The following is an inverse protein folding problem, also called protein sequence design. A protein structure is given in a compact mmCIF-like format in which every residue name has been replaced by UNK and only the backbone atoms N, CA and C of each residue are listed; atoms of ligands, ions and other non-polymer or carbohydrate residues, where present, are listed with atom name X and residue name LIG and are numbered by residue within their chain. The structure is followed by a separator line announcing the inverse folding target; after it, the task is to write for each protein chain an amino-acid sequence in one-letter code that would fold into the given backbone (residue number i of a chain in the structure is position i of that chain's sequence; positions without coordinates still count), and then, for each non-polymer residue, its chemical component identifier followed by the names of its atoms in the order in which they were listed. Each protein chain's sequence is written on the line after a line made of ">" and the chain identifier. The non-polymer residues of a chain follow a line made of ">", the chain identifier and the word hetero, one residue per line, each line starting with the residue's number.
data_IF_891767865156
#
_entry.id   IF_891767865156
#
_cell.length_a   1.000
_cell.length_b   1.000
_cell.length_c   1.000
_cell.angle_alpha   90.00
_cell.angle_beta   90.00
_cell.angle_gamma   90.00
#
_symmetry.space_group_name_H-M   'P 1'
#
loop_
_entity.id
_entity.type
_entity.pdbx_description
1 polymer ?
#
# COMPACT_ATOMS: atom_id res chain seq x y z
N UNK A 1 -1.77 6.81 -18.13
CA UNK A 1 -0.37 7.27 -19.02
C UNK A 1 0.49 6.48 -19.10
N UNK A 2 1.31 6.19 -20.25
CA UNK A 2 2.53 5.12 -20.17
C UNK A 2 3.07 5.75 -19.37
N UNK A 3 3.87 4.99 -18.13
CA UNK A 3 4.72 5.46 -17.44
C UNK A 3 6.83 5.91 -18.29
N UNK A 4 6.79 7.26 -18.32
CA UNK A 4 8.04 7.63 -19.04
C UNK A 4 8.83 6.84 -19.22
N UNK A 5 9.89 6.62 -20.45
CA UNK A 5 10.99 5.66 -20.45
C UNK A 5 12.13 6.59 -19.84
N UNK A 6 12.01 8.00 -19.27
CA UNK A 6 12.65 8.10 -18.74
C UNK A 6 12.69 8.04 -16.84
N UNK A 7 13.35 6.54 -16.85
CA UNK A 7 13.43 6.08 -15.63
C UNK A 7 14.34 7.11 -14.64
N UNK A 8 14.23 6.89 -13.96
CA UNK A 8 14.78 7.63 -12.69
C UNK A 8 16.47 6.94 -12.70
N UNK A 9 17.15 8.10 -12.64
CA UNK A 9 18.55 7.14 -12.66
C UNK A 9 18.55 6.98 -11.04
N UNK A 10 18.88 5.59 -10.24
CA UNK A 10 18.35 5.43 -9.23
C UNK A 10 18.98 4.23 -9.03
N UNK A 11 18.93 3.95 -7.66
CA UNK A 11 19.03 2.68 -6.82
C UNK A 11 18.24 1.73 -7.30
N UNK A 12 18.38 0.57 -7.94
CA UNK A 12 17.77 -0.66 -7.99
C UNK A 12 17.83 -1.58 -6.74
N UNK A 13 16.51 -1.72 -6.08
CA UNK A 13 16.56 -2.79 -5.06
C UNK A 13 15.48 -4.22 -5.31
N UNK A 14 16.17 -4.98 -5.63
CA UNK A 14 15.01 -6.21 -5.84
C UNK A 14 14.68 -6.54 -4.26
N UNK A 15 13.54 -6.72 -4.10
CA UNK A 15 12.62 -7.22 -3.30
C UNK A 15 12.73 -8.86 -2.45
N UNK A 16 12.68 -9.16 -1.27
CA UNK A 16 12.95 -10.40 -0.84
C UNK A 16 11.96 -10.40 0.64
N UNK A 17 11.47 -11.40 0.78
CA UNK A 17 10.71 -12.15 2.02
C UNK A 17 9.67 -11.48 2.03
N UNK A 18 8.87 -11.46 1.04
CA UNK A 18 7.39 -10.81 1.07
C UNK A 18 6.44 -11.43 1.95
N UNK A 19 6.73 -12.70 2.22
CA UNK A 19 6.03 -13.24 3.01
C UNK A 19 6.18 -12.90 4.59
N UNK A 20 6.48 -12.02 4.61
CA UNK A 20 7.05 -10.81 6.48
C UNK A 20 6.32 -11.17 7.06
N UNK A 21 4.84 -11.60 6.87
CA UNK A 21 3.97 -12.09 8.21
C UNK A 21 4.22 -13.44 8.37
N UNK A 22 4.93 -14.12 8.31
CA UNK A 22 5.42 -15.59 8.54
C UNK A 22 6.60 -15.14 9.46
N UNK A 23 6.40 -16.06 10.45
CA UNK A 23 7.42 -16.11 11.17
C UNK A 23 8.98 -16.34 10.84
N UNK A 24 9.85 -15.60 11.62
CA UNK A 24 11.34 -15.69 11.06
C UNK A 24 11.40 -15.24 9.19
N UNK A 25 10.15 -14.56 8.82
CA UNK A 25 10.43 -13.95 7.79
C UNK A 25 10.55 -12.78 7.71
N UNK A 26 11.73 -11.45 7.04
CA UNK A 26 11.63 -10.04 6.83
C UNK A 26 12.22 -9.84 5.54
N UNK A 27 10.77 -8.75 5.54
CA UNK A 27 10.66 -8.03 3.81
C UNK A 27 11.85 -7.60 4.07
N UNK A 28 12.90 -7.45 2.71
CA UNK A 28 13.98 -6.81 2.56
C UNK A 28 14.42 -5.95 1.22
N UNK A 29 14.98 -5.06 0.77
CA UNK A 29 15.43 -4.24 -0.24
C UNK A 29 16.60 -3.40 -0.36
N UNK A 30 17.35 -4.12 -0.92
CA UNK A 30 19.09 -2.96 -0.67
C UNK A 30 19.47 -2.99 0.35
N UNK A 31 19.63 -2.22 1.35
CA UNK A 31 20.12 -1.92 3.06
C UNK A 31 19.49 -1.66 3.92
N UNK A 32 17.67 -2.11 3.59
CA UNK A 32 16.69 -2.09 4.23
C UNK A 32 15.72 -2.75 4.65
N UNK A 33 15.68 -3.09 5.68
CA UNK A 33 14.99 -4.64 6.17
C UNK A 33 13.25 -4.03 7.34
N UNK A 34 12.25 -4.68 7.00
CA UNK A 34 11.31 -4.67 8.08
C UNK A 34 11.41 -5.61 9.31
N UNK A 35 11.41 -5.22 9.99
CA UNK A 35 11.49 -6.24 11.48
C UNK A 35 10.16 -5.95 12.38
N UNK A 36 10.38 -6.56 13.53
CA UNK A 36 9.24 -6.72 14.33
C UNK A 36 7.33 -6.83 13.89
N UNK A 37 7.87 -7.62 12.98
CA UNK A 37 5.78 -7.30 11.93
C UNK A 37 5.03 -7.83 13.07
N UNK A 38 3.81 -7.05 12.95
CA UNK A 38 3.02 -7.84 14.00
C UNK A 38 1.75 -7.22 12.69
N UNK A 39 0.58 -8.28 13.11
CA UNK A 39 -0.98 -8.49 12.24
C UNK A 39 -1.99 -8.48 13.50
N UNK A 40 -2.36 -7.71 13.31
CA UNK A 40 -4.12 -7.97 13.66
C UNK A 40 -5.05 -7.81 13.13
N UNK A 41 -6.17 -8.75 13.16
CA UNK A 41 -7.29 -8.65 12.16
C UNK A 41 -8.36 -8.65 13.23
N UNK A 42 -9.27 -7.44 12.99
CA UNK A 42 -10.30 -7.21 13.17
C UNK A 42 -11.66 -7.05 12.75
N UNK A 43 -12.74 -8.42 12.32
CA UNK A 43 -13.87 -8.22 11.61
C UNK A 43 -14.66 -7.92 12.12
N UNK A 44 -15.08 -6.79 11.39
CA UNK A 44 -16.47 -5.97 12.40
C UNK A 44 -17.64 -6.86 11.77
N UNK A 45 -18.39 -6.82 13.05
CA UNK A 45 -19.87 -7.79 12.46
C UNK A 45 -20.57 -7.57 11.58
N UNK A 46 -21.10 -8.60 10.93
CA UNK A 46 -22.30 -8.34 9.97
C UNK A 46 -23.13 -7.56 10.31
N UNK A 47 -23.91 -6.62 10.14
CA UNK A 47 -25.21 -6.50 10.77
C UNK A 47 -26.46 -6.38 9.77
N UNK A 48 -26.59 -7.92 9.93
CA UNK A 48 -28.03 -8.18 9.11
C UNK A 48 -29.02 -7.58 9.61
N UNK A 49 -29.00 -6.48 9.13
CA UNK A 49 -30.54 -5.57 9.18
C UNK A 49 -31.38 -5.68 8.36
N UNK A 50 -32.74 -6.54 9.06
CA UNK A 50 -33.99 -6.90 8.30
C UNK A 50 -34.81 -5.76 8.53
N UNK A 51 -34.94 -4.75 7.75
CA UNK A 51 -36.03 -3.70 8.16
C UNK A 51 -36.51 -3.35 6.86
N UNK A 52 -36.16 -3.75 5.38
CA UNK A 52 -36.70 -3.04 4.14
C UNK A 52 -36.20 -4.24 2.94
N UNK A 53 -36.37 -5.72 3.15
CA UNK A 53 -36.44 -6.38 1.94
C UNK A 53 -35.00 -6.44 1.02
N UNK A 54 -34.34 -5.38 1.40
CA UNK A 54 -32.96 -5.02 0.57
C UNK A 54 -31.71 -5.88 0.89
N UNK A 55 -31.65 -7.26 1.35
CA UNK A 55 -30.28 -7.71 2.42
C UNK A 55 -29.27 -6.88 1.85
N UNK A 56 -28.60 -5.63 1.89
CA UNK A 56 -27.51 -4.84 1.27
C UNK A 56 -26.54 -5.81 2.90
N UNK A 57 -25.84 -6.68 1.52
CA UNK A 57 -24.62 -7.40 2.67
C UNK A 57 -23.21 -6.15 3.06
N UNK A 58 -22.87 -5.14 3.69
CA UNK A 58 -22.26 -4.60 4.11
C UNK A 58 -21.35 -5.26 4.75
N UNK A 59 -20.00 -5.79 3.88
CA UNK A 59 -19.25 -6.12 4.55
C UNK A 59 -18.20 -5.07 4.63
N UNK A 60 -17.67 -5.11 5.90
CA UNK A 60 -16.38 -4.57 6.29
C UNK A 60 -15.05 -5.34 6.98
N UNK A 61 -14.50 -5.10 6.40
CA UNK A 61 -13.09 -5.82 6.74
C UNK A 61 -12.06 -4.34 7.34
N UNK A 62 -11.55 -5.08 8.23
CA UNK A 62 -10.27 -4.09 8.71
C UNK A 62 -9.10 -4.68 9.60
N UNK A 63 -8.12 -4.70 8.67
CA UNK A 63 -6.92 -5.16 9.05
C UNK A 63 -5.84 -3.95 9.08
N UNK A 64 -5.25 -4.44 10.96
CA UNK A 64 -3.48 -3.82 10.91
C UNK A 64 -2.65 -4.38 11.07
N UNK A 65 -1.68 -3.90 10.92
CA UNK A 65 -0.25 -3.86 10.76
C UNK A 65 0.88 -3.05 11.27
N UNK A 66 2.31 -3.82 11.65
CA UNK A 66 2.65 -2.60 12.46
C UNK A 66 4.13 -3.28 11.90
N UNK A 67 5.39 -2.31 11.74
CA UNK A 67 6.66 -2.95 11.56
C UNK A 67 7.93 -2.01 12.25
N UNK A 68 9.41 -2.15 12.28
CA UNK A 68 9.98 -1.36 12.35
C UNK A 68 11.01 -1.85 11.34
N UNK A 69 11.50 -0.53 10.66
CA UNK A 69 12.08 -0.44 9.32
C UNK A 69 13.61 0.14 10.02
N UNK A 70 14.64 -0.99 9.32
CA UNK A 70 15.89 -0.80 9.64
C UNK A 70 17.24 -0.61 8.74
N UNK A 71 18.07 0.00 8.56
CA UNK A 71 18.81 0.33 7.79
C UNK A 71 20.26 -0.09 8.00
N UNK A 72 20.80 -1.29 7.99
CA UNK A 72 21.94 -2.44 8.47
C UNK A 72 21.27 -2.48 10.12
N UNK A 73 21.53 -2.32 10.96
CA UNK A 73 21.09 -2.04 12.68
C UNK A 73 20.34 -0.73 13.37
N UNK A 74 20.54 -0.40 12.28
CA UNK A 74 20.15 0.95 12.68
C UNK A 74 18.49 1.31 12.23
N UNK A 75 17.40 1.56 13.31
CA UNK A 75 16.41 1.68 13.53
C UNK A 75 15.90 2.76 12.74
N UNK A 76 15.46 3.37 11.95
CA UNK A 76 14.61 4.64 11.25
C UNK A 76 13.54 4.92 11.42
N UNK A 77 12.28 3.91 11.44
CA UNK A 77 11.11 4.47 11.29
C UNK A 77 10.20 2.99 12.54
N UNK A 78 9.02 3.74 13.14
CA UNK A 78 8.13 2.55 13.65
C UNK A 78 6.99 3.29 12.47
N UNK A 79 6.35 1.89 11.70
CA UNK A 79 5.67 2.21 10.93
C UNK A 79 4.34 1.31 11.53
N UNK A 80 2.99 2.33 11.60
CA UNK A 80 1.70 1.37 12.09
C UNK A 80 0.56 1.82 10.65
N UNK A 81 0.41 0.82 10.27
CA UNK A 81 -0.99 0.61 9.05
C UNK A 81 -2.19 -0.08 9.20
N UNK A 82 -3.11 0.79 8.91
CA UNK A 82 -4.57 0.28 9.07
C UNK A 82 -5.10 0.20 7.73
N UNK A 83 -5.57 -0.80 7.24
CA UNK A 83 -6.35 -0.95 5.88
C UNK A 83 -7.80 -1.75 6.60
N UNK A 84 -9.12 -0.58 5.79
CA UNK A 84 -10.06 -0.75 6.14
C UNK A 84 -10.47 -1.29 4.66
N UNK A 85 -11.40 -2.59 4.47
CA UNK A 85 -11.76 -2.83 2.59
C UNK A 85 -13.83 -2.84 2.93
N UNK A 86 -14.48 -2.60 2.17
CA UNK A 86 -15.56 -2.18 2.14
C UNK A 86 -16.53 -2.66 0.75
N UNK A 87 -18.10 -3.13 1.04
CA UNK A 87 -18.65 -3.48 -0.02
C UNK A 87 -19.52 -2.71 0.08
N UNK A 88 -19.88 -1.45 -0.92
CA UNK A 88 -20.72 -0.25 -1.39
C UNK A 88 -21.55 -0.73 -2.41
N UNK A 89 -22.86 -0.08 -2.33
CA UNK A 89 -23.97 -0.80 -2.93
C UNK A 89 -24.16 0.54 -3.96
N UNK A 90 -23.48 0.90 -5.01
CA UNK A 90 -23.71 1.93 -6.07
C UNK A 90 -25.46 1.79 -6.84
N UNK A 91 -25.59 2.46 -6.77
CA UNK A 91 -27.36 2.57 -7.91
C UNK A 91 -26.55 3.01 -9.37
N UNK A 92 -26.42 2.02 -10.20
CA UNK A 92 -26.15 1.82 -11.51
C UNK A 92 -27.23 2.31 -12.88
N UNK A 93 -28.93 2.16 -12.12
CA UNK A 93 -29.97 2.53 -12.91
C UNK A 93 -31.04 2.24 -12.40
N UNK A 94 -31.98 2.31 -12.66
CA UNK A 94 -33.49 2.57 -11.94
C UNK A 94 -33.85 1.23 -11.51
N UNK A 95 -33.30 0.11 -11.87
CA UNK A 95 -33.17 -1.04 -11.16
C UNK A 95 -31.91 -1.91 -10.96
N UNK A 96 -30.87 -1.70 -11.23
CA UNK A 96 -29.49 -2.03 -10.65
C UNK A 96 -28.86 -1.66 -10.01
N UNK A 97 -28.00 -2.21 -8.88
CA UNK A 97 -27.51 -2.08 -8.19
C UNK A 97 -26.04 -2.85 -8.30
N UNK A 98 -24.62 -1.68 -8.51
CA UNK A 98 -24.05 -2.43 -8.81
C UNK A 98 -23.15 -2.46 -7.01
N UNK A 99 -22.44 -3.33 -6.96
CA UNK A 99 -21.58 -3.74 -5.72
C UNK A 99 -19.66 -3.29 -6.10
N UNK A 100 -19.79 -1.94 -5.18
CA UNK A 100 -18.06 -1.72 -5.82
C UNK A 100 -17.29 -1.88 -4.06
N UNK A 101 -16.02 -1.97 -4.29
CA UNK A 101 -15.27 -2.86 -3.32
C UNK A 101 -14.74 -1.27 -3.07
N UNK A 102 -14.57 -0.73 -1.91
CA UNK A 102 -13.81 0.79 -1.14
C UNK A 102 -12.50 -0.13 -0.62
N UNK A 103 -11.28 0.58 -0.99
CA UNK A 103 -10.16 -0.01 -0.31
C UNK A 103 -9.37 1.46 0.40
N UNK A 104 -9.28 1.75 1.12
CA UNK A 104 -8.65 2.55 2.24
C UNK A 104 -7.12 2.18 3.19
N UNK A 105 -5.82 2.54 2.60
CA UNK A 105 -4.55 2.21 3.53
C UNK A 105 -4.33 3.61 3.96
N UNK A 106 -4.17 3.70 5.50
CA UNK A 106 -4.00 4.19 6.29
C UNK A 106 -2.60 4.23 6.72
N UNK A 107 -1.46 4.60 6.74
CA UNK A 107 -0.05 4.48 7.65
C UNK A 107 0.76 5.54 8.26
N UNK A 108 0.84 5.30 9.69
CA UNK A 108 1.90 6.75 10.26
C UNK A 108 3.36 6.35 10.48
N UNK A 109 4.40 7.05 10.19
CA UNK A 109 5.66 6.60 10.39
C UNK A 109 5.93 7.62 10.73
N UNK A 110 6.31 7.01 12.62
CA UNK A 110 7.28 7.73 13.64
C UNK A 110 8.26 7.74 13.81
N UNK A 111 9.47 8.53 13.59
CA UNK A 111 11.10 8.27 14.30
C UNK A 111 11.56 7.59 15.03
N UNK A 112 11.77 6.64 15.89
CA UNK A 112 12.41 6.03 17.04
C UNK A 112 13.09 6.86 17.83
N UNK A 113 13.15 8.08 17.19
CA UNK A 113 14.09 8.97 18.34
C UNK A 113 13.44 10.29 18.15
N UNK A 114 12.02 10.38 17.44
CA UNK A 114 11.47 11.67 17.82
C UNK A 114 10.13 11.81 17.21
N UNK A 115 8.79 11.38 18.50
CA UNK A 115 8.00 11.80 17.72
C UNK A 115 7.18 12.53 17.19
N UNK A 116 8.07 14.03 17.58
CA UNK A 116 7.62 15.21 16.39
C UNK A 116 7.52 14.90 14.72
N UNK A 117 8.79 14.16 14.40
CA UNK A 117 9.10 13.83 12.75
C UNK A 117 8.17 12.29 12.84
N UNK A 118 7.05 12.70 12.03
CA UNK A 118 6.04 12.09 11.65
C UNK A 118 5.75 12.15 10.58
N UNK A 119 5.61 11.07 9.44
CA UNK A 119 4.76 11.25 8.10
C UNK A 119 3.53 9.96 8.16
N UNK A 120 2.95 10.59 7.45
CA UNK A 120 1.12 9.85 7.30
C UNK A 120 1.59 9.49 5.20
N UNK A 121 1.13 8.40 5.13
CA UNK A 121 0.62 7.64 4.00
C UNK A 121 -0.46 8.03 3.95
N UNK A 122 -1.62 7.73 2.91
CA UNK A 122 -2.62 7.61 2.72
C UNK A 122 -3.39 7.30 1.31
N UNK A 123 -4.41 6.50 1.23
CA UNK A 123 -4.87 5.67 0.06
C UNK A 123 -5.72 5.12 -0.29
N UNK A 124 -6.74 5.50 -1.16
CA UNK A 124 -7.91 4.89 -1.29
C UNK A 124 -7.98 4.48 -2.60
N UNK A 125 -8.82 3.45 -2.82
CA UNK A 125 -8.98 2.77 -4.21
C UNK A 125 -11.04 2.51 -4.23
N UNK A 126 -11.36 2.49 -5.02
CA UNK A 126 -12.76 2.56 -5.84
C UNK A 126 -12.62 1.25 -6.87
N UNK A 127 -13.80 0.37 -6.71
CA UNK A 127 -13.62 -0.47 -7.51
C UNK A 127 -12.34 -1.29 -7.65
N UNK A 128 -12.03 -1.74 -9.21
CA UNK A 128 -11.17 -2.31 -9.33
C UNK A 128 -9.94 -1.27 -9.59
N UNK A 129 -10.24 -0.07 -9.73
CA UNK A 129 -8.91 1.28 -9.79
C UNK A 129 -7.68 0.85 -8.78
N UNK A 130 -6.31 1.39 -9.05
CA UNK A 130 -5.42 1.23 -8.76
C UNK A 130 -5.49 1.86 -7.00
N UNK A 131 -5.26 1.85 -6.30
CA UNK A 131 -5.33 3.08 -4.82
C UNK A 131 -4.66 3.93 -5.35
N UNK A 132 -4.66 5.41 -5.18
CA UNK A 132 -3.62 6.70 -4.76
C UNK A 132 -4.39 7.28 -3.82
N UNK A 133 -3.42 8.22 -3.76
CA UNK A 133 -3.28 9.13 -2.38
C UNK A 133 -1.88 9.96 -2.19
N UNK A 134 -1.61 10.39 -1.22
CA UNK A 134 -0.75 10.88 -0.31
C UNK A 134 0.41 10.39 0.11
N UNK A 135 1.81 10.87 0.30
CA UNK A 135 2.71 10.48 1.84
C UNK A 135 2.92 12.28 1.99
N UNK A 136 2.72 12.31 3.42
CA UNK A 136 2.89 13.40 3.51
C UNK A 136 3.70 14.08 5.22
N UNK A 137 4.65 14.45 5.56
CA UNK A 137 5.42 14.88 6.51
C UNK A 137 6.50 16.13 6.46
N UNK A 138 6.04 16.70 7.91
CA UNK A 138 7.85 17.73 7.74
C UNK A 138 7.55 19.03 6.66
N UNK A 139 6.35 19.29 6.37
CA UNK A 139 6.27 20.45 5.13
C UNK A 139 6.21 19.81 4.20
N UNK A 140 6.36 18.45 3.65
CA UNK A 140 5.91 18.22 2.58
C UNK A 140 5.00 17.11 2.17
N UNK A 141 5.00 17.29 0.89
CA UNK A 141 3.83 16.39 0.82
C UNK A 141 4.01 15.68 -1.02
N UNK A 142 4.08 13.99 -1.09
CA UNK A 142 4.32 13.17 -2.40
C UNK A 142 2.89 12.99 -2.78
N UNK A 143 2.74 13.15 -3.88
CA UNK A 143 1.52 11.81 -4.86
C UNK A 143 1.99 10.69 -4.69
N UNK A 144 1.34 10.00 -4.61
CA UNK A 144 0.97 8.19 -4.79
C UNK A 144 0.11 7.41 -5.45
N UNK A 145 0.72 7.11 -6.63
CA UNK A 145 -0.07 6.62 -7.61
C UNK A 145 -0.28 5.36 -7.62
N UNK A 146 -0.93 3.75 -7.57
CA UNK A 146 -0.87 3.02 -8.33
C UNK A 146 -0.92 2.63 -9.51
N UNK A 147 -0.34 1.90 -10.02
CA UNK A 147 -0.64 1.53 -11.53
C UNK A 147 -1.05 -0.02 -11.91
N UNK A 148 -1.50 -0.23 -13.18
CA UNK A 148 -1.49 -1.67 -13.92
C UNK A 148 -0.69 -1.95 -14.71
N UNK A 149 -0.09 -0.93 -14.79
CA UNK A 149 1.20 -0.95 -16.15
C UNK A 149 2.25 -1.86 -16.08
N UNK A 150 2.56 -2.80 -16.23
CA UNK A 150 4.32 -3.17 -16.17
C UNK A 150 5.16 -2.20 -16.87
N UNK A 151 6.59 -1.89 -16.02
CA UNK A 151 7.15 -1.63 -16.54
C UNK A 151 7.99 -2.42 -18.34
N UNK A 152 8.16 -1.21 -19.42
CA UNK A 152 8.66 -2.17 -20.51
C UNK A 152 7.32 -3.02 -21.39
N UNK A 153 6.39 -2.60 -21.12
CA UNK A 153 5.41 -3.30 -21.54
C UNK A 153 3.63 -2.51 -22.37
N UNK A 154 3.25 -2.62 -22.90
CA UNK A 154 2.07 -2.48 -23.64
C UNK A 154 1.08 -3.18 -22.73
N UNK A 155 1.21 -4.04 -21.58
CA UNK A 155 0.22 -4.58 -21.11
C UNK A 155 -0.32 -4.40 -19.57
N UNK A 156 -1.56 -3.69 -19.57
CA UNK A 156 -2.02 -3.78 -18.56
C UNK A 156 -2.73 -5.40 -17.72
N UNK A 157 -2.29 -5.06 -16.39
CA UNK A 157 -2.92 -6.51 -15.42
C UNK A 157 -4.20 -5.61 -15.01
N UNK A 158 -5.09 -6.87 -14.80
CA UNK A 158 -6.37 -5.92 -14.16
C UNK A 158 -6.69 -5.78 -12.96
N UNK A 159 -5.46 -5.46 -12.37
CA UNK A 159 -4.72 -5.30 -10.82
C UNK A 159 -3.74 -4.36 -10.83
N UNK A 160 -3.48 -3.92 -9.82
CA UNK A 160 -2.11 -3.36 -9.63
C UNK A 160 -1.27 -3.76 -9.19
N UNK A 161 -0.26 -3.77 -10.36
CA UNK A 161 1.12 -4.01 -10.45
C UNK A 161 2.59 -3.61 -9.83
N UNK A 162 1.74 -2.35 -9.15
CA UNK A 162 3.32 -1.44 -8.65
C UNK A 162 2.31 -0.25 -8.22
N UNK A 163 3.59 1.13 -7.47
CA UNK A 163 3.12 2.29 -7.40
C UNK A 163 4.41 3.37 -7.55
N UNK A 164 3.67 4.58 -7.88
CA UNK A 164 4.86 5.52 -8.06
C UNK A 164 4.80 6.35 -7.14
N UNK A 165 5.96 7.12 -6.27
CA UNK A 165 5.68 8.24 -5.59
C UNK A 165 6.36 9.18 -6.24
N UNK A 166 5.48 10.71 -6.14
CA UNK A 166 5.51 11.49 -7.27
C UNK A 166 5.97 13.02 -5.91
N UNK A 167 6.84 13.72 -6.90
CA UNK A 167 6.70 15.14 -6.59
C UNK A 167 6.50 16.02 -7.46
N UNK A 168 5.55 16.57 -7.75
CA UNK A 168 5.01 17.00 -9.23
C UNK A 168 5.08 15.88 -10.07
N UNK A 169 5.69 15.94 -11.28
CA UNK A 169 5.57 15.37 -11.98
C UNK A 169 6.84 14.27 -12.25
N UNK A 170 8.02 15.02 -11.02
CA UNK A 170 9.16 13.72 -11.08
C UNK A 170 9.02 12.87 -10.09
N UNK A 171 8.83 11.38 -10.61
CA UNK A 171 9.19 10.16 -9.48
C UNK A 171 10.25 10.37 -9.01
N UNK A 172 10.34 10.19 -7.54
CA UNK A 172 10.85 9.49 -6.44
C UNK A 172 11.20 8.15 -6.06
N UNK A 173 9.96 7.44 -6.03
CA UNK A 173 10.77 6.08 -6.12
C UNK A 173 9.27 5.36 -7.18
N UNK A 174 9.48 4.20 -7.74
CA UNK A 174 9.00 2.98 -8.06
C UNK A 174 9.13 1.83 -7.48
N UNK A 175 7.61 1.17 -6.98
CA UNK A 175 7.67 0.36 -6.15
C UNK A 175 6.61 -1.05 -6.98
N UNK A 176 7.40 -1.95 -7.55
CA UNK A 176 6.75 -2.74 -8.20
C UNK A 176 6.62 -4.41 -7.08
N UNK A 177 4.75 -4.65 -7.70
CA UNK A 177 4.67 -5.54 -6.21
C UNK A 177 4.22 -7.16 -7.16
N UNK A 178 4.74 -7.23 -8.70
CA UNK A 178 4.76 -8.46 -9.07
C UNK A 178 5.99 -9.30 -9.06
N UNK A 179 5.41 -10.92 -8.32
CA UNK A 179 6.89 -11.51 -8.45
C UNK A 179 7.08 -11.17 -6.85
N UNK A 180 8.65 -11.42 -6.81
CA UNK A 180 9.03 -10.90 -5.80
C UNK A 180 9.55 -9.37 -6.00
N UNK A 181 8.97 -8.79 -6.85
CA UNK A 181 8.72 -6.99 -6.88
C UNK A 181 10.89 -6.53 -6.85
N UNK A 182 10.35 -5.23 -6.86
CA UNK A 182 11.21 -4.25 -6.73
C UNK A 182 11.24 -2.73 -6.15
N UNK A 183 11.92 -2.64 -5.80
CA UNK A 183 12.39 -0.77 -5.38
C UNK A 183 13.35 0.08 -6.21
N UNK A 184 12.54 1.34 -6.83
CA UNK A 184 13.75 1.50 -7.28
C UNK A 184 13.65 3.54 -6.73
N UNK A 185 14.68 3.69 -5.77
CA UNK A 185 15.02 5.02 -5.53
C UNK A 185 15.98 5.86 -6.17
N UNK A 186 15.16 7.26 -6.12
CA UNK A 186 15.43 8.04 -7.24
C UNK A 186 16.91 8.89 -6.55
N UNK A 187 18.19 9.32 -7.47
CA UNK A 187 18.85 9.71 -6.72
C UNK A 187 18.69 11.00 -5.58
N UNK A 188 19.91 11.40 -4.53
CA UNK A 188 20.54 12.78 -4.52
C UNK A 188 19.08 13.18 -3.67
N UNK A 189 17.84 11.91 -2.86
CA UNK A 189 16.84 12.45 -1.77
C UNK A 189 17.52 12.64 -0.41
N UNK A 190 16.98 13.76 0.27
CA UNK A 190 17.48 14.14 1.52
C UNK A 190 17.04 13.09 2.33
N UNK A 191 17.66 12.56 3.31
CA UNK A 191 18.35 11.62 4.30
C UNK A 191 16.67 11.20 4.93
N UNK A 192 15.81 12.27 5.40
CA UNK A 192 14.74 12.08 6.38
C UNK A 192 13.58 11.74 4.79
N UNK A 193 13.65 12.05 4.14
CA UNK A 193 12.52 11.96 2.77
C UNK A 193 12.81 10.82 2.05
N UNK A 194 14.14 9.98 2.11
CA UNK A 194 14.85 8.91 1.57
C UNK A 194 13.91 7.98 2.46
N UNK A 195 13.71 7.56 3.84
CA UNK A 195 13.89 6.94 4.65
C UNK A 195 12.25 7.03 5.15
N UNK A 196 11.42 7.74 5.14
CA UNK A 196 9.90 7.90 4.64
C UNK A 196 9.36 7.48 3.76
N UNK A 197 10.05 7.65 2.57
CA UNK A 197 10.18 7.07 0.90
C UNK A 197 10.08 5.48 1.17
N UNK A 198 11.09 5.14 1.55
CA UNK A 198 11.20 3.51 2.04
C UNK A 198 10.57 2.83 3.02
N UNK A 199 10.02 3.87 3.88
CA UNK A 199 8.69 2.97 5.14
C UNK A 199 7.69 2.97 4.39
N UNK A 200 7.01 4.17 3.74
CA UNK A 200 6.15 4.07 2.45
C UNK A 200 6.02 2.57 1.48
N UNK A 201 7.10 2.38 0.87
CA UNK A 201 7.42 1.70 0.06
C UNK A 201 7.32 0.01 0.65
N UNK A 202 7.99 0.12 2.09
CA UNK A 202 7.61 -1.34 2.52
C UNK A 202 6.06 -1.32 3.04
N UNK A 203 5.31 -0.32 3.66
CA UNK A 203 4.03 -0.30 3.96
C UNK A 203 3.15 -1.06 2.37
N UNK A 204 3.50 -0.03 1.39
CA UNK A 204 2.86 -1.32 0.08
C UNK A 204 3.22 -2.03 -0.20
N UNK A 205 3.94 -2.67 -0.06
CA UNK A 205 4.50 -3.93 -0.60
C UNK A 205 3.98 -5.20 0.30
N UNK A 206 3.47 -4.46 1.67
CA UNK A 206 2.80 -5.60 2.65
C UNK A 206 1.29 -5.41 2.40
N UNK A 207 1.15 -4.02 2.24
CA UNK A 207 -0.38 -4.19 1.63
C UNK A 207 -0.88 -4.74 0.71
N UNK A 208 -0.08 -4.90 -0.42
CA UNK A 208 -0.22 -5.28 -1.26
C UNK A 208 -0.26 -7.44 -1.56
N UNK A 209 0.68 -7.73 -0.40
CA UNK A 209 0.49 -9.44 0.11
C UNK A 209 -0.90 -9.61 0.78
N UNK A 210 -1.58 -8.74 1.74
CA UNK A 210 -2.51 -8.43 2.24
C UNK A 210 -3.75 -8.35 1.68
N UNK A 211 -4.03 -7.58 0.53
CA UNK A 211 -4.97 -7.82 -0.17
C UNK A 211 -4.90 -9.10 -1.17
N UNK A 212 -4.00 -9.35 -1.25
CA UNK A 212 -3.90 -11.23 -2.13
C UNK A 212 -4.44 -12.20 -1.32
N UNK A 213 -4.22 -12.31 -0.02
CA UNK A 213 -4.21 -13.24 1.20
C UNK A 213 -6.09 -12.93 1.17
N UNK A 214 -6.37 -11.59 1.31
CA UNK A 214 -8.38 -11.68 1.66
C UNK A 214 -8.62 -12.24 0.52
N UNK A 215 -8.28 -12.20 -0.68
CA UNK A 215 -9.02 -12.58 -1.90
C UNK A 215 -9.22 -13.98 -2.21
N UNK A 216 -7.98 -14.64 -1.27
CA UNK A 216 -7.89 -16.30 -1.87
C UNK A 216 -9.12 -16.59 0.01
N UNK A 217 -9.10 -16.10 0.97
CA UNK A 217 -10.21 -16.14 1.67
C UNK A 217 -11.78 -16.00 1.53
N UNK A 218 -12.03 -15.10 0.78
CA UNK A 218 -13.35 -15.25 -0.07
C UNK A 218 -13.28 -15.77 -1.47
N UNK A 219 -13.81 -17.37 -1.29
CA UNK A 219 -14.41 -17.92 -2.36
C UNK A 219 -15.58 -17.82 -2.86
N UNK A 220 -15.54 -17.27 -3.91
CA UNK A 220 -16.94 -17.07 -4.84
C UNK A 220 -18.34 -17.25 -4.01
N UNK A 221 -18.73 -16.01 -3.84
CA UNK A 221 -20.41 -15.80 -3.38
C UNK A 221 -21.20 -15.93 -4.59
#
# INVERSE_FOLDING_TARGET
>A
MPVPDELLPGTTMPVSGRQGFLPGRHLRFGPFEARDMDRSWTRARERSGDDSGRRTAEGRYRQRYAFRLHEGERAIWHVQCQTDVQAVAVQAGANETDLRRVVSLECLLTRPDSAEVSWRLALDAMGERPPTGQLAGGGRRFLVEGTEALQGTPFTFGRPSGYFILEGLRALATIEVLGDGVVRLGLGLPAVERDAIVGAATALLLFDDLQHATEQLAPDS
#
